data_IF_633667142318
#
_entry.id   IF_633667142318
#
_cell.length_a   1.000
_cell.length_b   1.000
_cell.length_c   1.000
_cell.angle_alpha   90.00
_cell.angle_beta   90.00
_cell.angle_gamma   90.00
#
_symmetry.space_group_name_H-M   'P 1'
#
loop_
_entity.id
_entity.type
_entity.pdbx_description
1 polymer ?
#
# COMPACT_ATOMS: atom_id res chain seq x y z
N UNK A 1 -24.57 42.46 -12.98
CA UNK A 1 -24.13 41.03 -13.50
C UNK A 1 -24.16 39.88 -12.59
N UNK A 2 -24.68 39.25 -12.99
CA UNK A 2 -24.44 38.06 -12.28
C UNK A 2 -23.87 36.90 -12.15
N UNK A 3 -22.68 36.80 -11.57
CA UNK A 3 -22.24 35.61 -11.55
C UNK A 3 -22.52 34.18 -10.94
N UNK A 4 -23.24 33.58 -11.39
CA UNK A 4 -23.95 32.03 -11.10
C UNK A 4 -22.41 31.36 -11.09
N UNK A 5 -22.51 30.54 -9.46
CA UNK A 5 -21.43 29.60 -9.44
C UNK A 5 -21.73 28.55 -10.09
N UNK A 6 -21.27 27.91 -10.76
CA UNK A 6 -21.12 27.08 -12.23
C UNK A 6 -21.01 25.66 -11.07
N UNK A 7 -21.95 25.37 -10.62
CA UNK A 7 -21.59 23.97 -9.69
C UNK A 7 -21.89 22.87 -11.17
N UNK A 8 -21.13 22.56 -11.26
CA UNK A 8 -20.50 21.29 -12.41
C UNK A 8 -20.84 20.20 -11.42
N UNK A 9 -22.34 19.37 -11.83
CA UNK A 9 -22.61 18.51 -11.28
C UNK A 9 -22.09 17.78 -12.39
N UNK A 10 -21.36 16.28 -11.98
CA UNK A 10 -20.50 15.63 -13.22
C UNK A 10 -22.20 14.69 -13.40
N UNK A 11 -22.65 14.80 -14.96
CA UNK A 11 -23.53 13.93 -15.90
C UNK A 11 -23.06 12.75 -15.39
N UNK A 12 -23.81 11.76 -15.78
CA UNK A 12 -23.82 10.56 -15.54
C UNK A 12 -22.43 10.04 -16.81
N UNK A 13 -22.28 10.43 -17.83
CA UNK A 13 -20.79 10.57 -19.22
C UNK A 13 -19.84 11.28 -17.94
N UNK A 14 -19.46 11.91 -17.14
CA UNK A 14 -18.03 12.55 -16.66
C UNK A 14 -17.95 11.22 -15.64
N UNK A 15 -19.28 10.64 -15.08
CA UNK A 15 -19.44 9.77 -13.44
C UNK A 15 -18.23 8.89 -14.34
N UNK A 16 -19.12 8.43 -15.56
CA UNK A 16 -18.74 7.24 -16.50
C UNK A 16 -17.49 6.95 -17.08
N UNK A 17 -16.72 8.11 -17.38
CA UNK A 17 -15.83 8.55 -17.96
C UNK A 17 -14.37 8.56 -16.86
N UNK A 18 -14.98 9.43 -15.33
CA UNK A 18 -13.97 9.04 -14.42
C UNK A 18 -13.66 7.49 -13.69
N UNK A 19 -14.77 6.77 -13.16
CA UNK A 19 -14.89 5.43 -13.80
C UNK A 19 -13.76 4.50 -14.14
N UNK A 20 -13.88 4.83 -15.49
CA UNK A 20 -13.01 4.04 -16.26
C UNK A 20 -11.83 4.49 -16.35
N UNK A 21 -11.00 5.79 -16.40
CA UNK A 21 -10.21 6.41 -16.02
C UNK A 21 -9.17 5.66 -14.45
N UNK A 22 -10.17 5.77 -13.21
CA UNK A 22 -9.29 4.92 -12.10
C UNK A 22 -9.03 3.68 -12.22
N UNK A 23 -10.55 3.08 -12.96
CA UNK A 23 -10.04 1.46 -12.98
C UNK A 23 -8.65 1.53 -14.27
N UNK A 24 -8.46 2.37 -15.22
CA UNK A 24 -7.23 2.15 -15.51
C UNK A 24 -6.06 2.91 -14.87
N UNK A 25 -6.36 3.51 -13.96
CA UNK A 25 -5.07 4.04 -13.30
C UNK A 25 -4.49 3.15 -12.46
N UNK A 26 -5.63 2.13 -11.42
CA UNK A 26 -5.08 1.09 -10.93
C UNK A 26 -4.83 0.24 -11.33
N UNK A 27 -4.71 -0.42 -12.79
CA UNK A 27 -4.35 -1.36 -13.68
C UNK A 27 -2.75 -1.31 -13.94
N UNK A 28 -2.61 0.48 -13.75
CA UNK A 28 -1.46 1.05 -14.30
C UNK A 28 -0.28 0.83 -13.03
N UNK A 29 -0.77 0.99 -11.73
CA UNK A 29 -0.19 1.29 -10.19
C UNK A 29 -0.15 -0.42 -10.48
N UNK A 30 -0.80 -1.45 -10.72
CA UNK A 30 -0.32 -2.58 -10.07
C UNK A 30 0.49 -3.06 -11.18
N UNK A 31 0.63 -2.73 -12.54
CA UNK A 31 1.90 -2.87 -13.81
C UNK A 31 3.27 -2.57 -13.11
N UNK A 32 3.19 -0.85 -13.00
CA UNK A 32 4.51 -0.32 -11.93
C UNK A 32 4.76 -1.03 -10.69
N UNK A 33 3.86 -1.55 -9.79
CA UNK A 33 4.26 -2.64 -8.71
C UNK A 33 4.86 -3.74 -9.20
N UNK A 34 4.59 -4.25 -10.31
CA UNK A 34 5.56 -6.16 -10.78
C UNK A 34 6.84 -5.51 -11.20
N UNK A 35 6.47 -4.21 -11.86
CA UNK A 35 8.14 -3.57 -12.60
C UNK A 35 9.00 -3.51 -11.53
N UNK A 36 8.27 -2.33 -11.05
CA UNK A 36 9.58 -2.26 -9.47
C UNK A 36 9.86 -3.16 -8.55
N UNK A 37 9.30 -4.16 -8.40
CA UNK A 37 9.49 -5.22 -7.54
C UNK A 37 10.68 -6.34 -8.37
N UNK A 38 10.22 -6.17 -9.47
CA UNK A 38 11.62 -6.79 -10.79
C UNK A 38 12.69 -5.85 -11.10
N UNK A 39 12.91 -4.65 -10.09
CA UNK A 39 13.85 -3.57 -10.39
C UNK A 39 14.47 -2.91 -11.49
N UNK A 40 12.93 -3.16 -12.00
CA UNK A 40 12.74 -2.11 -13.28
C UNK A 40 13.20 -0.36 -13.30
N UNK A 41 13.64 -0.09 -14.03
CA UNK A 41 14.20 1.92 -13.71
C UNK A 41 13.07 2.51 -14.09
N UNK A 42 12.82 3.58 -13.76
CA UNK A 42 11.45 4.30 -13.78
C UNK A 42 11.11 4.74 -14.54
N UNK A 43 11.98 5.17 -15.48
CA UNK A 43 11.70 5.55 -17.16
C UNK A 43 11.33 4.93 -18.02
N UNK A 44 12.16 3.36 -17.82
CA UNK A 44 11.22 1.99 -18.77
C UNK A 44 9.64 1.68 -18.18
N UNK A 45 9.54 1.84 -17.17
CA UNK A 45 7.93 1.71 -16.56
C UNK A 45 6.89 3.02 -16.98
N UNK A 46 7.68 4.03 -16.75
CA UNK A 46 7.01 5.15 -17.52
C UNK A 46 6.50 5.08 -19.18
N UNK A 47 7.54 4.21 -19.60
CA UNK A 47 7.34 4.25 -21.21
C UNK A 47 6.57 3.03 -21.31
N UNK A 48 6.29 1.87 -20.59
CA UNK A 48 5.51 0.96 -20.48
C UNK A 48 4.05 1.20 -20.71
N UNK A 49 3.98 1.93 -19.27
CA UNK A 49 2.85 2.74 -18.70
C UNK A 49 2.32 3.15 -20.02
N UNK A 50 2.51 4.46 -20.87
CA UNK A 50 2.33 4.92 -21.71
C UNK A 50 1.99 4.45 -23.05
N UNK A 51 2.70 3.74 -23.43
CA UNK A 51 2.14 2.68 -24.12
C UNK A 51 1.02 1.09 -23.73
N UNK A 52 0.80 0.95 -22.76
CA UNK A 52 -0.31 0.07 -22.51
C UNK A 52 -1.64 1.23 -22.05
N UNK A 53 -1.83 1.87 -20.84
CA UNK A 53 -2.56 2.64 -20.22
C UNK A 53 -2.77 4.21 -20.57
N UNK A 54 -1.99 4.82 -20.51
CA UNK A 54 -2.32 6.26 -21.08
C UNK A 54 -1.22 7.17 -21.47
N UNK A 55 -1.85 7.74 -22.69
CA UNK A 55 -0.83 8.37 -23.37
C UNK A 55 -0.10 9.62 -22.73
N UNK A 56 -0.52 9.69 -21.67
CA UNK A 56 0.38 10.64 -20.67
C UNK A 56 1.09 10.63 -19.93
N UNK A 57 2.12 11.19 -19.73
CA UNK A 57 3.79 10.75 -19.38
C UNK A 57 3.50 11.35 -18.39
N UNK A 58 2.40 12.50 -17.12
CA UNK A 58 2.42 12.75 -16.02
C UNK A 58 1.85 11.44 -14.96
N UNK A 59 0.22 11.25 -15.58
CA UNK A 59 -0.34 10.06 -14.98
C UNK A 59 0.41 8.79 -14.90
N UNK A 60 1.38 8.17 -15.84
CA UNK A 60 2.05 7.45 -15.81
C UNK A 60 3.23 7.59 -14.58
N UNK A 61 3.63 8.47 -14.58
CA UNK A 61 4.85 8.90 -13.25
C UNK A 61 4.47 9.22 -12.11
N UNK A 62 3.30 9.41 -11.93
CA UNK A 62 2.57 9.13 -10.92
C UNK A 62 1.99 7.95 -10.55
N UNK A 63 1.16 7.00 -11.23
CA UNK A 63 1.00 5.60 -11.25
C UNK A 63 2.77 5.28 -10.65
N UNK A 64 4.12 4.88 -10.43
CA UNK A 64 5.01 4.58 -10.33
C UNK A 64 5.44 5.49 -8.87
N UNK A 65 5.30 6.78 -8.74
CA UNK A 65 5.75 7.06 -7.24
C UNK A 65 4.64 6.78 -6.33
N UNK A 66 3.28 7.01 -6.37
CA UNK A 66 2.21 6.86 -5.99
C UNK A 66 2.44 5.03 -5.50
N UNK A 67 2.81 4.03 -6.24
CA UNK A 67 3.04 2.91 -5.92
C UNK A 67 4.54 2.38 -5.28
N UNK A 68 5.73 3.26 -5.31
CA UNK A 68 6.95 3.41 -4.44
C UNK A 68 6.68 3.92 -3.04
N UNK A 69 5.63 4.77 -3.29
CA UNK A 69 5.20 5.59 -1.82
C UNK A 69 4.24 4.53 -0.94
N UNK A 70 3.73 3.07 -1.58
CA UNK A 70 2.91 2.30 -1.37
C UNK A 70 3.61 1.41 -1.00
N UNK A 71 4.91 0.94 -1.60
CA UNK A 71 6.22 -0.04 -1.18
C UNK A 71 6.82 0.45 0.24
N UNK A 72 7.04 2.02 0.06
CA UNK A 72 7.60 2.18 1.33
C UNK A 72 6.70 2.03 2.95
N UNK A 73 5.73 2.66 2.95
CA UNK A 73 4.35 2.13 3.79
C UNK A 73 4.58 1.03 4.36
N UNK A 74 4.25 -0.10 3.17
CA UNK A 74 4.32 -1.37 3.14
C UNK A 74 5.74 -1.93 3.78
N UNK A 75 6.91 -1.57 3.66
CA UNK A 75 8.08 -2.15 4.52
C UNK A 75 7.72 -1.67 6.25
N UNK A 76 7.54 -0.14 6.11
CA UNK A 76 7.43 0.54 7.24
C UNK A 76 6.64 -0.20 8.56
N UNK A 77 5.74 -0.62 7.59
CA UNK A 77 4.91 -1.09 8.26
C UNK A 77 4.93 -2.54 8.98
N UNK A 78 5.57 -3.52 8.12
CA UNK A 78 6.41 -4.48 8.49
C UNK A 78 7.10 -4.52 9.23
N UNK A 79 8.05 -3.48 9.54
CA UNK A 79 9.12 -3.37 10.51
C UNK A 79 8.19 -2.79 12.09
N UNK A 80 7.65 -2.10 11.81
CA UNK A 80 6.80 -1.83 13.33
C UNK A 80 6.17 -3.63 13.87
N UNK A 81 5.32 -4.47 12.78
CA UNK A 81 4.53 -5.44 13.36
C UNK A 81 5.54 -6.63 13.79
N UNK A 82 7.21 -6.13 13.08
CA UNK A 82 8.12 -7.07 13.94
C UNK A 82 8.64 -6.39 15.01
N UNK A 83 8.53 -5.60 15.37
CA UNK A 83 9.18 -4.80 17.01
C UNK A 83 8.17 -4.85 17.65
N UNK A 84 6.67 -5.07 17.17
CA UNK A 84 5.79 -5.45 18.30
C UNK A 84 5.29 -6.96 18.72
N UNK A 85 5.77 -7.74 17.70
CA UNK A 85 5.81 -9.16 17.71
C UNK A 85 7.22 -9.40 18.80
N UNK A 86 8.89 -9.08 18.68
CA UNK A 86 9.60 -9.21 19.61
C UNK A 86 9.17 -8.79 21.27
N UNK A 87 8.35 -7.56 21.46
CA UNK A 87 7.97 -6.68 22.55
C UNK A 87 6.72 -7.76 23.67
N UNK A 88 6.44 -8.63 22.28
CA UNK A 88 5.00 -9.52 23.15
C UNK A 88 6.22 -10.76 23.31
N UNK A 89 6.84 -11.36 22.33
CA UNK A 89 7.99 -12.29 22.79
C UNK A 89 8.37 -12.16 24.15
N UNK A 90 9.54 -11.14 24.22
CA UNK A 90 10.08 -11.00 25.45
C UNK A 90 9.36 -10.38 26.80
N UNK A 91 7.93 -10.09 27.04
CA UNK A 91 6.94 -9.69 28.31
C UNK A 91 6.85 -11.08 28.37
N UNK A 92 6.62 -11.95 27.44
CA UNK A 92 6.18 -13.56 27.61
C UNK A 92 7.20 -14.29 28.31
N UNK A 93 8.21 -14.04 27.67
CA UNK A 93 9.74 -14.45 28.83
C UNK A 93 9.67 -14.27 29.65
N UNK A 94 9.08 -12.83 30.13
CA UNK A 94 9.73 -12.17 31.48
C UNK A 94 8.60 -13.00 32.28
N UNK A 95 7.51 -13.04 31.94
CA UNK A 95 6.50 -13.81 32.76
C UNK A 95 6.45 -15.16 33.17
N UNK A 96 7.53 -16.00 32.22
CA UNK A 96 7.90 -17.07 32.23
C UNK A 96 8.78 -17.13 33.44
N UNK A 97 9.83 -16.42 33.85
CA UNK A 97 10.87 -16.23 34.85
C UNK A 97 9.96 -16.02 36.62
N UNK A 98 9.17 -15.11 36.60
CA UNK A 98 8.13 -15.26 37.94
C UNK A 98 6.93 -15.71 37.67
N UNK A 99 6.59 -16.82 37.70
CA UNK A 99 4.96 -17.40 37.79
C UNK A 99 4.62 -17.99 38.81
N UNK A 100 3.33 -17.16 38.84
CA UNK A 100 2.34 -17.09 39.87
C UNK A 100 1.59 -18.65 39.88
N UNK A 101 1.38 -19.58 38.61
CA UNK A 101 0.95 -20.61 38.88
C UNK A 101 1.64 -21.56 37.38
N UNK A 102 1.73 -22.63 37.72
CA UNK A 102 2.03 -23.85 36.77
C UNK A 102 1.30 -23.99 35.28
N UNK A 103 0.04 -24.05 35.43
CA UNK A 103 -0.99 -24.04 34.31
C UNK A 103 -0.95 -22.83 33.60
N UNK A 104 -0.42 -21.55 34.32
CA UNK A 104 -0.40 -20.28 33.41
C UNK A 104 0.97 -20.57 32.59
N UNK A 105 2.34 -21.00 33.13
CA UNK A 105 3.40 -21.06 32.82
C UNK A 105 3.39 -22.12 31.67
N UNK A 106 2.53 -23.37 31.80
CA UNK A 106 3.00 -23.76 30.78
C UNK A 106 1.76 -23.36 29.50
N UNK A 107 1.28 -22.66 29.38
CA UNK A 107 0.34 -21.76 28.64
C UNK A 107 1.37 -21.19 27.79
N UNK A 108 1.83 -19.88 28.42
CA UNK A 108 2.89 -19.03 27.73
C UNK A 108 3.60 -19.90 27.08
N UNK A 109 4.74 -20.94 28.10
CA UNK A 109 5.63 -21.35 26.86
C UNK A 109 5.45 -22.48 25.68
N UNK A 110 3.80 -22.56 25.54
CA UNK A 110 3.13 -23.09 24.13
C UNK A 110 2.82 -21.89 23.46
N UNK A 111 3.43 -20.84 23.56
CA UNK A 111 3.31 -19.90 22.57
C UNK A 111 4.86 -19.08 21.83
N UNK A 112 5.68 -19.69 23.05
CA UNK A 112 6.94 -19.23 22.61
C UNK A 112 7.79 -20.34 21.52
N UNK A 113 7.16 -21.39 21.95
CA UNK A 113 7.83 -22.94 21.33
C UNK A 113 7.08 -23.06 19.69
#
# INVERSE_FOLDING_TARGET
MVTLPGRIYPDETAKAELISFMSRYQAARRTAYQALRRGKKTGEIVKDLYRKFFPNARWCRWAVEDTRATLERQKAQVDMYVSDLEAKIEKAAEKLEHPKDKLRRRGIQMRLE
#
